data_IF_612574628264
#
_entry.id   IF_612574628264
#
_cell.length_a   1.000
_cell.length_b   1.000
_cell.length_c   1.000
_cell.angle_alpha   90.00
_cell.angle_beta   90.00
_cell.angle_gamma   90.00
#
_symmetry.space_group_name_H-M   'P 1'
#
loop_
_entity.id
_entity.type
_entity.pdbx_description
1 polymer ?
#
# COMPACT_ATOMS: atom_id res chain seq x y z
N UNK A 1 -18.38 -2.27 -7.50
CA UNK A 1 -18.02 -3.27 -7.55
C UNK A 1 -17.95 -3.04 -5.90
N UNK A 2 -18.45 -4.91 -6.07
CA UNK A 2 -18.58 -5.31 -4.30
C UNK A 2 -17.70 -5.94 -4.05
N UNK A 3 -16.74 -5.45 -3.07
CA UNK A 3 -15.83 -6.16 -2.34
C UNK A 3 -16.18 -7.75 -1.56
N UNK A 4 -15.78 -8.61 -1.84
CA UNK A 4 -16.39 -10.23 -1.67
C UNK A 4 -16.44 -9.93 -0.20
N UNK A 5 -17.41 -10.31 0.54
CA UNK A 5 -17.35 -10.23 2.15
C UNK A 5 -17.26 -11.27 2.54
N UNK A 6 -16.86 -12.11 3.64
CA UNK A 6 -16.45 -13.25 3.84
C UNK A 6 -17.80 -14.65 3.69
N UNK A 7 -18.76 -13.64 3.93
CA UNK A 7 -20.24 -14.64 3.73
C UNK A 7 -20.22 -14.92 2.32
N UNK A 8 -20.07 -14.19 1.55
CA UNK A 8 -20.03 -14.13 -0.01
C UNK A 8 -19.07 -15.05 -0.39
N UNK A 9 -17.93 -15.50 -0.15
CA UNK A 9 -17.21 -16.19 -0.38
C UNK A 9 -17.67 -17.75 0.33
N UNK A 10 -18.28 -17.93 1.33
CA UNK A 10 -18.67 -18.82 1.63
C UNK A 10 -19.71 -19.70 0.77
N UNK A 11 -20.36 -18.54 0.29
CA UNK A 11 -22.08 -19.21 -0.19
C UNK A 11 -21.65 -19.34 -1.73
N UNK A 12 -20.24 -18.72 -2.11
CA UNK A 12 -20.12 -19.03 -3.59
C UNK A 12 -19.23 -20.48 -4.24
N UNK A 13 -18.76 -20.54 -2.53
CA UNK A 13 -17.80 -21.92 -2.29
C UNK A 13 -18.55 -23.34 -1.61
N UNK A 14 -19.93 -22.66 -1.36
CA UNK A 14 -20.97 -23.81 -1.62
C UNK A 14 -21.53 -23.83 -2.85
N UNK A 15 -22.11 -23.47 -3.81
CA UNK A 15 -22.80 -23.00 -4.38
C UNK A 15 -21.85 -23.15 -5.84
N UNK A 16 -20.56 -22.99 -5.85
CA UNK A 16 -20.22 -22.75 -7.55
C UNK A 16 -18.95 -24.36 -6.60
N UNK A 17 -18.85 -24.65 -5.93
CA UNK A 17 -17.93 -25.60 -5.61
C UNK A 17 -18.07 -26.92 -4.74
N UNK A 18 -19.63 -26.63 -4.45
CA UNK A 18 -19.99 -27.69 -3.10
C UNK A 18 -19.58 -28.14 -2.01
N UNK A 19 -18.62 -26.85 -1.70
CA UNK A 19 -17.82 -26.59 -0.35
C UNK A 19 -17.99 -26.34 0.70
N UNK A 20 -18.72 -26.69 1.85
CA UNK A 20 -19.10 -26.61 2.74
C UNK A 20 -18.08 -25.98 3.89
N UNK A 21 -17.69 -24.82 4.24
CA UNK A 21 -16.47 -23.75 4.83
C UNK A 21 -17.74 -23.13 5.97
N UNK A 22 -16.36 -22.90 7.54
CA UNK A 22 -16.83 -22.38 8.12
C UNK A 22 -16.26 -20.88 7.79
N UNK A 23 -17.24 -19.56 8.52
CA UNK A 23 -16.82 -18.47 7.78
C UNK A 23 -15.57 -18.17 8.65
N UNK A 24 -15.35 -18.48 9.87
CA UNK A 24 -13.98 -18.21 10.64
C UNK A 24 -13.08 -18.98 9.67
N UNK A 25 -12.84 -20.33 9.32
CA UNK A 25 -11.85 -20.85 8.40
C UNK A 25 -11.50 -19.79 7.28
N UNK A 26 -12.33 -19.19 6.39
CA UNK A 26 -12.03 -18.04 5.61
C UNK A 26 -11.62 -16.25 6.28
N UNK A 27 -12.09 -16.29 7.60
CA UNK A 27 -11.21 -15.10 8.27
C UNK A 27 -10.01 -15.42 8.59
N UNK A 28 -9.86 -16.34 8.73
CA UNK A 28 -8.08 -17.25 9.83
C UNK A 28 -7.26 -17.38 8.33
N UNK A 29 -8.16 -17.93 7.27
CA UNK A 29 -6.88 -17.89 6.04
C UNK A 29 -6.60 -16.47 5.74
N UNK A 30 -7.09 -15.19 5.83
CA UNK A 30 -7.12 -14.23 5.47
C UNK A 30 -5.79 -13.39 6.56
N UNK A 31 -6.36 -13.94 7.61
CA UNK A 31 -5.31 -13.58 8.64
C UNK A 31 -4.20 -14.25 8.61
N UNK A 32 -3.56 -15.14 8.01
CA UNK A 32 -2.56 -16.03 7.79
C UNK A 32 -1.62 -15.33 6.73
N UNK A 33 -2.49 -14.95 5.59
CA UNK A 33 -2.37 -14.82 4.43
C UNK A 33 -1.54 -13.09 4.39
N UNK A 34 -2.69 -12.87 5.66
CA UNK A 34 -2.36 -11.26 6.04
C UNK A 34 -0.79 -11.18 6.75
N UNK A 35 -0.24 -11.53 7.41
CA UNK A 35 0.52 -12.19 8.50
C UNK A 35 2.03 -12.33 7.85
N UNK A 36 2.01 -13.40 6.63
CA UNK A 36 2.81 -13.61 5.78
C UNK A 36 3.53 -12.41 4.98
N UNK A 37 1.94 -11.88 4.17
CA UNK A 37 2.40 -10.80 3.58
C UNK A 37 3.31 -9.60 3.84
N UNK A 38 2.63 -9.35 5.56
CA UNK A 38 3.02 -7.94 6.02
C UNK A 38 4.68 -8.28 6.22
N UNK A 39 4.80 -9.89 6.62
CA UNK A 39 6.06 -10.14 7.28
C UNK A 39 7.45 -10.28 5.98
N UNK A 40 6.68 -10.07 4.85
CA UNK A 40 7.30 -10.45 3.31
C UNK A 40 7.53 -8.37 2.70
N UNK A 41 6.64 -8.08 3.47
CA UNK A 41 6.72 -6.42 2.98
C UNK A 41 7.82 -5.64 3.27
N UNK A 42 8.96 -6.07 4.33
CA UNK A 42 10.19 -5.52 4.82
C UNK A 42 11.06 -6.46 3.89
N UNK A 43 11.06 -6.95 3.26
CA UNK A 43 11.62 -8.02 1.96
C UNK A 43 11.54 -7.84 0.88
N UNK A 44 10.35 -7.21 0.28
CA UNK A 44 10.32 -7.10 -0.98
C UNK A 44 10.78 -5.51 -1.40
N UNK A 45 11.62 -5.41 -1.94
CA UNK A 45 12.22 -4.26 -2.68
C UNK A 45 11.78 -4.47 -4.18
N UNK A 46 10.28 -2.99 -4.05
CA UNK A 46 9.70 -3.10 -5.39
C UNK A 46 10.77 -2.31 -5.81
N UNK A 47 11.09 -3.05 -7.07
CA UNK A 47 12.31 -2.43 -7.78
C UNK A 47 11.48 -1.35 -9.08
N UNK A 48 11.84 0.03 -8.09
CA UNK A 48 11.24 1.47 -9.79
C UNK A 48 11.29 1.11 -10.72
N UNK A 49 10.51 0.69 -11.75
CA UNK A 49 11.51 0.78 -13.47
C UNK A 49 11.99 1.63 -13.51
N UNK A 50 13.43 1.32 -14.04
CA UNK A 50 14.52 1.73 -14.72
C UNK A 50 14.21 3.48 -15.19
N UNK A 51 14.14 4.33 -14.08
CA UNK A 51 14.05 5.51 -14.81
C UNK A 51 15.04 6.14 -15.48
N UNK A 52 14.77 6.56 -17.06
CA UNK A 52 15.29 7.15 -18.30
C UNK A 52 15.95 8.47 -17.77
N UNK A 53 14.98 9.41 -16.58
CA UNK A 53 14.55 10.85 -16.90
C UNK A 53 15.01 10.92 -15.46
N UNK A 54 16.09 12.08 -15.36
CA UNK A 54 15.75 12.72 -14.06
C UNK A 54 14.65 13.58 -13.22
N UNK A 55 14.18 12.91 -11.77
CA UNK A 55 13.36 13.54 -11.41
C UNK A 55 13.51 15.53 -10.74
N UNK A 56 12.73 15.38 -11.21
CA UNK A 56 12.78 16.88 -11.26
C UNK A 56 11.86 17.76 -10.22
N UNK A 57 10.51 17.27 -9.87
CA UNK A 57 10.03 17.51 -9.30
C UNK A 57 9.05 15.86 -8.10
N UNK A 58 8.89 16.29 -7.00
CA UNK A 58 7.90 15.29 -5.91
C UNK A 58 6.42 15.80 -5.63
N UNK A 59 5.48 15.17 -6.09
CA UNK A 59 3.96 15.37 -5.85
C UNK A 59 3.49 13.96 -4.36
N UNK A 60 3.45 14.37 -3.35
CA UNK A 60 2.79 13.40 -2.24
C UNK A 60 1.38 14.16 -2.17
N UNK A 61 0.27 12.95 -2.30
CA UNK A 61 -0.74 12.77 -1.71
C UNK A 61 -1.01 11.72 -0.82
N UNK A 62 -1.90 12.23 0.50
CA UNK A 62 -2.36 11.95 1.49
C UNK A 62 -3.60 11.92 1.81
N UNK A 63 -4.05 10.59 1.49
CA UNK A 63 -5.60 10.41 2.31
C UNK A 63 -5.97 9.61 3.07
N UNK A 64 -7.04 9.41 4.24
CA UNK A 64 -7.40 8.40 5.21
C UNK A 64 -9.09 8.50 5.01
N UNK A 65 -9.92 7.06 5.19
CA UNK A 65 -10.96 7.20 5.85
C UNK A 65 -11.20 6.00 7.44
N UNK A 66 -12.43 6.96 7.98
CA UNK A 66 -12.35 5.97 9.16
C UNK A 66 -13.42 5.07 9.13
N UNK A 67 -12.93 3.83 9.41
CA UNK A 67 -13.67 2.40 9.60
C UNK A 67 -13.85 1.91 10.63
N UNK A 68 -15.12 2.04 10.90
CA UNK A 68 -15.61 0.94 12.34
C UNK A 68 -14.99 -0.34 12.15
N UNK A 69 -14.39 -0.73 12.73
CA UNK A 69 -14.04 -2.26 13.83
C UNK A 69 -14.90 -2.27 14.64
N UNK A 70 -15.98 -2.48 14.36
CA UNK A 70 -17.25 -3.67 15.25
C UNK A 70 -16.91 -3.09 17.00
N UNK A 71 -16.12 -4.04 17.43
CA UNK A 71 -15.99 -3.66 19.14
C UNK A 71 -15.06 -2.83 19.31
N UNK A 72 -13.68 -2.60 18.30
CA UNK A 72 -12.54 -1.87 18.85
C UNK A 72 -12.74 -0.16 18.28
N UNK A 73 -14.06 0.02 17.56
CA UNK A 73 -14.36 1.44 17.51
C UNK A 73 -13.76 1.75 16.22
N UNK A 74 -13.85 3.57 15.38
CA UNK A 74 -13.37 3.77 14.77
C UNK A 74 -11.66 3.52 14.39
N UNK A 75 -11.39 3.21 13.51
CA UNK A 75 -9.86 3.55 13.19
C UNK A 75 -9.97 4.03 11.64
N UNK A 76 -8.50 4.79 11.65
CA UNK A 76 -8.23 5.65 10.39
C UNK A 76 -7.50 4.50 9.49
N UNK A 77 -7.91 4.32 8.52
CA UNK A 77 -6.75 3.68 7.22
C UNK A 77 -6.45 4.68 6.33
N UNK A 78 -5.55 4.31 6.11
CA UNK A 78 -4.77 5.24 5.32
C UNK A 78 -4.07 4.96 4.14
N UNK A 79 -4.28 6.00 2.80
CA UNK A 79 -2.78 5.38 1.08
C UNK A 79 -2.90 6.83 1.84
N UNK A 80 -1.27 6.64 0.52
CA UNK A 80 -0.50 7.63 0.27
C UNK A 80 -0.03 7.40 -1.09
N UNK A 81 0.42 8.69 -1.83
CA UNK A 81 1.21 8.54 -3.35
C UNK A 81 2.15 9.22 -3.38
N UNK A 82 2.84 8.68 -3.99
CA UNK A 82 4.47 9.61 -3.93
C UNK A 82 4.67 9.60 -5.67
N UNK A 83 4.56 10.75 -6.65
CA UNK A 83 4.29 10.91 -7.89
C UNK A 83 5.15 11.51 -8.35
N UNK A 84 6.35 10.97 -9.60
CA UNK A 84 7.49 11.41 -9.30
C UNK A 84 7.39 12.34 -11.07
N UNK A 85 8.24 13.45 -11.19
CA UNK A 85 7.83 13.95 -12.54
C UNK A 85 9.23 14.45 -13.24
N UNK A 86 9.80 14.25 -13.90
CA UNK A 86 10.74 15.07 -14.85
C UNK A 86 10.45 16.85 -15.12
N UNK A 87 11.85 17.14 -15.23
CA UNK A 87 11.93 19.02 -15.76
C UNK A 87 10.94 19.13 -16.31
N UNK A 88 10.32 18.28 -17.27
CA UNK A 88 9.47 18.88 -18.36
C UNK A 88 7.50 18.84 -17.74
N UNK A 89 7.52 17.81 -16.36
CA UNK A 89 7.00 17.88 -15.87
C UNK A 89 5.83 16.53 -16.40
N UNK A 90 6.53 16.04 -17.20
CA UNK A 90 5.73 14.43 -17.57
C UNK A 90 5.89 13.19 -16.42
N UNK A 91 4.93 13.03 -15.98
CA UNK A 91 4.77 12.10 -15.05
C UNK A 91 5.38 10.67 -15.00
N UNK A 92 6.40 10.07 -14.10
CA UNK A 92 7.14 9.16 -14.16
C UNK A 92 6.07 8.02 -13.09
N UNK A 93 7.14 7.06 -12.48
CA UNK A 93 6.23 6.44 -11.57
C UNK A 93 5.81 6.72 -10.65
N UNK A 94 4.62 6.30 -9.85
CA UNK A 94 4.33 6.66 -8.80
C UNK A 94 4.30 5.90 -7.81
N UNK A 95 4.78 5.67 -6.33
CA UNK A 95 4.95 4.56 -5.63
C UNK A 95 3.14 4.58 -4.90
N UNK A 96 2.88 4.20 -4.22
CA UNK A 96 1.57 3.45 -3.99
C UNK A 96 1.78 2.94 -1.85
N UNK A 97 1.10 3.84 -1.48
CA UNK A 97 1.13 2.80 0.00
C UNK A 97 0.01 2.96 0.57
N UNK A 98 -0.36 1.66 1.65
CA UNK A 98 -1.89 1.51 2.11
C UNK A 98 -1.04 1.36 3.85
N UNK A 99 -1.71 1.56 4.91
CA UNK A 99 -1.83 1.28 6.16
C UNK A 99 -2.89 0.54 6.18
N UNK A 100 -3.02 -0.21 7.15
CA UNK A 100 -4.25 -1.01 7.90
C UNK A 100 -5.14 -0.01 8.77
N UNK A 101 -6.19 -0.19 8.90
CA UNK A 101 -7.08 0.61 10.22
C UNK A 101 -6.10 0.71 11.45
N UNK A 102 -5.87 1.50 11.39
CA UNK A 102 -4.77 2.20 12.99
C UNK A 102 -5.65 3.31 13.74
N UNK A 103 -4.63 2.90 15.40
CA UNK A 103 -5.24 4.62 16.17
C UNK A 103 -3.88 5.60 15.58
N UNK A 104 -4.67 6.80 15.02
CA UNK A 104 -3.93 7.66 14.28
C UNK A 104 -3.22 7.73 12.91
N UNK A 105 -2.18 8.58 12.72
CA UNK A 105 -1.57 8.62 10.98
C UNK A 105 -0.44 8.40 11.18
N UNK A 106 0.75 8.63 12.35
CA UNK A 106 1.42 8.53 13.05
C UNK A 106 2.25 7.33 12.54
N UNK A 107 2.28 6.60 12.57
CA UNK A 107 2.81 5.32 12.03
C UNK A 107 3.13 5.06 10.11
N UNK A 108 1.49 5.36 10.07
CA UNK A 108 1.90 6.16 8.59
C UNK A 108 2.82 7.25 8.03
N UNK A 109 2.43 8.23 8.68
CA UNK A 109 3.62 9.15 8.46
C UNK A 109 5.27 9.35 8.19
N UNK A 110 5.40 8.06 9.21
CA UNK A 110 7.02 7.18 9.38
C UNK A 110 7.00 6.46 8.42
N UNK A 111 6.36 5.78 8.01
CA UNK A 111 6.16 4.87 6.33
C UNK A 111 6.47 5.89 5.31
N UNK A 112 6.11 7.23 5.18
CA UNK A 112 5.72 7.81 3.87
C UNK A 112 7.57 8.64 4.03
N UNK A 113 7.72 9.24 4.80
CA UNK A 113 8.75 10.37 5.33
C UNK A 113 10.23 9.22 4.22
N UNK A 114 10.69 7.88 4.66
CA UNK A 114 11.77 7.69 3.74
C UNK A 114 11.52 7.13 2.68
N UNK A 115 10.88 7.43 2.00
CA UNK A 115 10.26 7.25 0.40
C UNK A 115 10.65 8.57 0.05
N UNK A 116 10.17 9.47 0.62
CA UNK A 116 10.24 10.91 -0.01
C UNK A 116 11.73 11.19 -0.17
N UNK A 117 12.30 11.07 1.06
CA UNK A 117 13.70 11.30 1.28
C UNK A 117 14.76 10.14 0.24
N UNK A 118 14.37 9.10 -0.13
CA UNK A 118 14.62 8.05 -1.60
C UNK A 118 14.74 8.77 -2.61
N UNK A 119 13.53 9.64 -2.74
CA UNK A 119 13.29 10.06 -4.18
C UNK A 119 13.92 11.52 -4.52
N UNK A 120 13.71 11.90 -3.43
CA UNK A 120 14.83 13.67 -3.39
C UNK A 120 16.22 13.23 -3.32
N UNK A 121 17.09 11.73 -2.57
CA UNK A 121 18.81 12.03 -2.46
C UNK A 121 18.91 11.01 -3.88
N UNK A 122 17.92 10.00 -4.94
CA UNK A 122 18.05 9.54 -6.34
C UNK A 122 19.32 11.02 -6.85
N UNK A 123 19.34 12.16 -6.76
CA UNK A 123 19.05 13.21 -7.28
C UNK A 123 20.96 13.74 -7.46
N UNK A 124 21.83 13.02 -6.81
CA UNK A 124 23.23 13.04 -6.50
C UNK A 124 24.38 12.01 -6.93
N UNK A 125 24.75 11.15 -8.09
CA UNK A 125 25.96 11.54 -8.67
C UNK A 125 25.58 10.92 -9.87
N UNK A 126 25.92 12.38 -10.74
CA UNK A 126 26.06 12.55 -12.34
C UNK A 126 27.12 13.98 -11.82
N UNK A 127 28.22 13.97 -10.83
CA UNK A 127 28.79 14.70 -11.21
C UNK A 127 29.74 14.17 -12.44
N UNK A 128 29.64 15.45 -13.63
CA UNK A 128 30.38 15.40 -14.89
C UNK A 128 32.10 15.33 -14.27
N UNK A 129 33.19 14.86 -14.61
CA UNK A 129 34.42 14.56 -14.53
C UNK A 129 34.98 14.52 -15.53
N UNK A 130 34.54 16.09 -16.06
CA UNK A 130 35.20 16.38 -17.81
C UNK A 130 34.79 18.14 -17.56
#
# INVERSE_FOLDING_TARGET
MSGMAGKEVKNDLLENHGRKVALSYIQRLSEAVGSVVQAKEEAWSYAPPKEDSQIATVGIGLDGTCMLMCEDGYREAMVGTVSLYDSEGERQPTIYLGAAPEYGKKSFLERVRPLVDKSCCNQGSTGNPY
#
